data_IF_905876603876
#
_entry.id   IF_905876603876
#
_cell.length_a   1.000
_cell.length_b   1.000
_cell.length_c   1.000
_cell.angle_alpha   90.00
_cell.angle_beta   90.00
_cell.angle_gamma   90.00
#
_symmetry.space_group_name_H-M   'P 1'
#
loop_
_entity.id
_entity.type
_entity.pdbx_description
1 polymer ?
#
# COMPACT_ATOMS: atom_id res chain seq x y z
N UNK A 1 -1.68 -9.48 -13.97
CA UNK A 1 -2.48 -8.61 -13.74
C UNK A 1 -3.12 -9.40 -14.89
N UNK A 2 -4.73 -9.34 -14.02
CA UNK A 2 -5.99 -9.68 -15.10
C UNK A 2 -6.47 -8.89 -15.84
N UNK A 3 -6.62 -8.95 -16.81
CA UNK A 3 -7.92 -7.91 -17.68
C UNK A 3 -9.13 -7.29 -16.84
N UNK A 4 -9.17 -6.14 -16.50
CA UNK A 4 -10.27 -5.57 -15.74
C UNK A 4 -9.58 -5.42 -14.10
N UNK A 5 -8.62 -5.89 -13.75
CA UNK A 5 -8.15 -5.19 -12.17
C UNK A 5 -7.41 -4.16 -12.56
N UNK A 6 -7.63 -3.28 -11.74
CA UNK A 6 -6.40 -2.46 -10.96
C UNK A 6 -5.73 -2.57 -9.72
N UNK A 7 -4.96 -1.99 -9.66
CA UNK A 7 -4.41 -1.94 -8.03
C UNK A 7 -2.98 -1.37 -7.85
N UNK A 8 -2.96 -0.72 -6.34
CA UNK A 8 -2.03 0.46 -6.24
C UNK A 8 -1.25 -0.46 -4.77
N UNK A 9 -0.21 -0.21 -4.70
CA UNK A 9 0.67 -0.38 -3.38
C UNK A 9 1.72 0.48 -3.30
N UNK A 10 1.86 0.14 -1.65
CA UNK A 10 2.57 1.17 -0.93
C UNK A 10 4.23 0.59 -0.22
N UNK A 11 4.95 0.90 -0.40
CA UNK A 11 6.34 0.61 0.18
C UNK A 11 5.98 0.00 1.71
N UNK A 12 6.40 -0.85 2.57
CA UNK A 12 6.65 -1.48 3.69
C UNK A 12 8.42 -1.37 3.79
N UNK A 13 8.81 -0.64 4.37
CA UNK A 13 10.24 -0.35 5.10
C UNK A 13 10.88 -0.38 6.49
N UNK A 14 11.37 -1.05 6.57
CA UNK A 14 12.35 -1.58 8.21
C UNK A 14 13.11 -0.13 8.39
N UNK A 15 13.84 -0.61 9.97
CA UNK A 15 14.41 0.16 10.30
C UNK A 15 15.59 1.21 9.76
N UNK A 16 16.46 0.80 9.02
CA UNK A 16 17.14 0.95 7.76
C UNK A 16 16.88 1.10 7.08
N UNK A 17 15.49 1.83 6.38
CA UNK A 17 14.83 2.57 5.69
C UNK A 17 14.89 1.43 4.20
N UNK A 18 15.13 0.41 4.43
CA UNK A 18 15.40 -0.78 2.84
C UNK A 18 13.59 -0.95 3.08
N UNK A 19 13.05 -0.97 1.57
CA UNK A 19 12.31 -1.98 1.42
C UNK A 19 11.89 -3.42 1.16
N UNK A 20 11.04 -3.84 2.47
CA UNK A 20 11.32 -5.51 2.76
C UNK A 20 9.62 -5.98 2.42
N UNK A 21 8.85 -5.32 2.04
CA UNK A 21 7.58 -5.64 1.47
C UNK A 21 6.74 -4.33 0.79
N UNK A 22 5.46 -4.84 0.57
CA UNK A 22 4.54 -3.49 -0.01
C UNK A 22 3.19 -4.43 0.05
N UNK A 23 2.24 -3.40 0.49
CA UNK A 23 0.77 -3.57 0.79
C UNK A 23 -0.05 -3.37 -0.34
N UNK A 24 -0.96 -3.68 -0.90
CA UNK A 24 -1.47 -3.91 -1.93
C UNK A 24 -3.06 -3.58 -1.96
N UNK A 25 -3.53 -2.74 -2.61
CA UNK A 25 -5.24 -2.79 -2.52
C UNK A 25 -5.63 -2.77 -4.08
N UNK A 26 -6.70 -4.01 -4.33
CA UNK A 26 -6.87 -4.29 -5.39
C UNK A 26 -8.11 -4.24 -5.49
N UNK A 27 -8.88 -3.99 -6.89
CA UNK A 27 -10.31 -3.29 -7.03
C UNK A 27 -10.31 -3.46 -8.58
N UNK A 28 -12.03 -3.91 -8.72
CA UNK A 28 -12.44 -4.02 -10.37
C UNK A 28 -12.27 -2.69 -11.04
N UNK A 29 -11.74 -2.80 -12.16
CA UNK A 29 -11.82 -1.59 -13.23
C UNK A 29 -12.72 -0.51 -13.41
N UNK A 30 -13.65 -1.26 -14.14
CA UNK A 30 -15.23 -0.62 -13.40
C UNK A 30 -15.92 -0.25 -12.68
N UNK A 31 -15.63 -0.38 -11.71
CA UNK A 31 -16.10 0.11 -10.67
C UNK A 31 -15.15 0.93 -9.27
N UNK A 32 -14.02 1.23 -9.52
CA UNK A 32 -13.04 2.12 -8.65
C UNK A 32 -12.29 2.69 -10.35
N UNK A 33 -12.47 4.03 -9.84
CA UNK A 33 -11.56 4.82 -10.90
C UNK A 33 -10.53 4.98 -10.57
N UNK A 34 -9.65 5.66 -11.04
CA UNK A 34 -7.82 6.32 -10.82
C UNK A 34 -8.37 7.62 -9.91
N UNK A 35 -9.25 8.07 -10.24
CA UNK A 35 -9.56 9.54 -9.11
C UNK A 35 -9.83 8.56 -7.75
N UNK A 36 -10.65 7.82 -7.17
CA UNK A 36 -11.12 7.22 -6.53
C UNK A 36 -9.77 6.34 -5.78
N UNK A 37 -9.23 5.95 -6.43
CA UNK A 37 -7.82 5.65 -5.82
C UNK A 37 -6.76 5.90 -5.42
N UNK A 38 -6.66 7.46 -6.24
CA UNK A 38 -5.89 8.33 -5.32
C UNK A 38 -6.24 9.13 -4.30
N UNK A 39 -7.55 9.76 -4.22
CA UNK A 39 -8.16 10.11 -3.35
C UNK A 39 -8.48 9.62 -1.93
N UNK A 40 -9.29 8.90 -2.28
CA UNK A 40 -9.43 8.06 -0.95
C UNK A 40 -8.38 6.85 -0.41
N UNK A 41 -8.27 6.35 -1.50
CA UNK A 41 -7.81 4.84 -0.91
C UNK A 41 -6.07 5.38 -0.72
N UNK A 42 -5.38 6.28 -1.53
CA UNK A 42 -4.06 6.13 -1.52
C UNK A 42 -3.57 6.76 0.27
N UNK A 43 -4.33 7.53 0.62
CA UNK A 43 -4.20 8.24 1.97
C UNK A 43 -4.07 6.91 2.63
N UNK A 44 -5.08 6.67 2.77
CA UNK A 44 -5.60 5.36 3.88
C UNK A 44 -4.15 4.38 3.67
N UNK A 45 -4.23 3.79 2.52
CA UNK A 45 -2.80 2.84 2.54
C UNK A 45 -1.45 3.64 2.52
N UNK A 46 -1.37 4.86 2.50
CA UNK A 46 -0.35 5.73 2.82
C UNK A 46 -0.15 5.34 4.66
N UNK A 47 -0.99 6.23 5.29
CA UNK A 47 -0.76 6.06 6.78
C UNK A 47 -1.03 4.26 7.24
N UNK A 48 -1.53 3.62 6.55
CA UNK A 48 -1.46 2.00 7.19
C UNK A 48 -0.24 1.59 6.83
N UNK A 49 0.48 1.84 5.74
CA UNK A 49 1.89 1.41 5.49
C UNK A 49 2.97 1.58 6.12
N UNK A 50 2.76 3.31 6.93
CA UNK A 50 3.44 3.96 7.70
C UNK A 50 3.60 3.15 9.16
N UNK A 51 2.20 2.69 9.82
CA UNK A 51 1.97 2.48 10.93
C UNK A 51 2.54 1.15 11.08
N UNK A 52 2.56 0.38 9.86
CA UNK A 52 3.38 -1.21 9.78
C UNK A 52 4.49 -1.26 9.39
N UNK A 53 5.19 0.08 8.88
CA UNK A 53 6.85 -0.01 9.14
C UNK A 53 7.17 0.43 10.41
N UNK A 54 6.52 0.97 11.04
CA UNK A 54 7.25 1.73 12.35
C UNK A 54 7.11 0.26 13.57
N UNK A 55 6.22 -0.41 13.11
CA UNK A 55 6.02 -2.08 14.16
C UNK A 55 6.84 -3.16 13.46
N UNK A 56 7.27 -2.64 12.65
CA UNK A 56 8.66 -3.49 12.03
C UNK A 56 9.79 -2.83 12.10
N UNK A 57 9.97 -1.59 12.28
CA UNK A 57 11.30 -0.80 12.66
C UNK A 57 11.17 -0.99 14.25
N UNK A 58 10.28 -1.38 15.19
CA UNK A 58 10.86 -1.70 16.60
C UNK A 58 10.98 -3.02 16.93
N UNK A 59 10.76 -4.30 16.10
CA UNK A 59 11.41 -5.71 16.32
C UNK A 59 12.69 -5.19 16.76
N UNK A 60 13.16 -5.69 17.29
CA UNK A 60 14.72 -6.62 17.65
C UNK A 60 15.16 -7.42 16.72
N UNK A 61 15.75 -8.14 15.98
CA UNK A 61 16.24 -8.78 15.20
C UNK A 61 16.65 -9.36 15.87
#
# INVERSE_FOLDING_TARGET
>A
LEEGLISVAAPLKNRSGQVVAALNISGQANRTSTEMLREQLLPELLQTTQAISRLLGTRRA
#
